data_IF_782488919972
#
_entry.id   IF_782488919972
#
_cell.length_a   1.000
_cell.length_b   1.000
_cell.length_c   1.000
_cell.angle_alpha   90.00
_cell.angle_beta   90.00
_cell.angle_gamma   90.00
#
_symmetry.space_group_name_H-M   'P 1'
#
loop_
_entity.id
_entity.type
_entity.pdbx_description
1 polymer ?
#
# COMPACT_ATOMS: atom_id res chain seq x y z
N UNK A 1 -24.47 32.61 29.10
CA UNK A 1 -25.19 32.61 27.80
C UNK A 1 -24.31 31.33 26.75
N UNK A 2 -24.99 29.89 27.37
CA UNK A 2 -23.87 28.88 26.46
C UNK A 2 -24.72 28.40 25.21
N UNK A 3 -25.41 29.12 24.89
CA UNK A 3 -26.85 29.32 24.02
C UNK A 3 -26.09 30.21 22.64
N UNK A 4 -25.52 31.41 23.67
CA UNK A 4 -25.03 32.34 22.25
C UNK A 4 -23.45 33.00 22.27
N UNK A 5 -22.62 31.30 22.61
CA UNK A 5 -21.34 31.52 22.05
C UNK A 5 -20.99 30.57 20.88
N UNK A 6 -20.23 31.50 20.06
CA UNK A 6 -19.98 30.18 18.76
C UNK A 6 -18.96 29.77 19.08
N UNK A 7 -19.08 28.15 19.28
CA UNK A 7 -18.07 27.31 19.37
C UNK A 7 -17.06 26.98 17.77
N UNK A 8 -15.75 26.48 18.32
CA UNK A 8 -15.15 26.10 16.37
C UNK A 8 -14.90 24.40 17.19
N UNK A 9 -14.58 23.53 16.24
CA UNK A 9 -13.76 22.48 16.25
C UNK A 9 -11.95 22.67 16.87
N UNK A 10 -11.92 22.18 17.49
CA UNK A 10 -10.33 22.17 17.91
C UNK A 10 -9.70 20.98 18.16
N UNK A 11 -8.85 20.45 17.25
CA UNK A 11 -8.15 19.21 17.15
C UNK A 11 -6.41 19.00 17.31
N UNK A 12 -6.06 18.22 18.46
CA UNK A 12 -4.81 18.62 18.75
C UNK A 12 -4.33 17.02 17.87
N UNK A 13 -3.16 16.94 16.82
CA UNK A 13 -2.77 15.65 16.52
C UNK A 13 -1.05 15.96 16.37
N UNK A 14 -0.60 14.33 16.70
CA UNK A 14 1.39 14.90 16.75
C UNK A 14 1.53 14.25 15.83
N UNK A 15 2.45 15.44 15.14
CA UNK A 15 2.67 15.18 13.73
C UNK A 15 4.15 14.59 13.96
N UNK A 16 4.90 13.41 13.12
CA UNK A 16 6.26 12.91 13.10
C UNK A 16 6.67 13.32 11.65
N UNK A 17 7.98 13.40 11.32
CA UNK A 17 9.13 13.35 10.78
C UNK A 17 8.97 11.93 10.01
N UNK A 18 9.02 11.67 8.58
CA UNK A 18 8.93 10.86 8.01
C UNK A 18 10.33 10.02 8.23
N UNK A 19 10.34 8.56 7.99
CA UNK A 19 11.29 7.50 8.51
C UNK A 19 12.53 8.01 7.32
N UNK A 20 12.03 8.04 6.17
CA UNK A 20 12.77 8.25 4.78
C UNK A 20 13.48 9.82 5.01
N UNK A 21 12.96 10.71 6.08
CA UNK A 21 13.90 11.81 5.72
C UNK A 21 15.07 12.13 7.24
N UNK A 22 14.91 11.20 7.86
CA UNK A 22 15.50 11.13 9.49
C UNK A 22 16.68 10.45 8.77
N UNK A 23 18.13 10.89 9.58
CA UNK A 23 19.13 10.04 9.51
C UNK A 23 19.47 9.26 10.51
N UNK A 24 19.79 7.71 9.60
CA UNK A 24 20.29 6.78 10.19
C UNK A 24 21.27 6.68 11.72
N UNK A 25 20.44 6.18 12.22
CA UNK A 25 20.17 6.27 13.84
C UNK A 25 19.89 7.37 14.98
N UNK A 26 19.19 8.40 13.85
CA UNK A 26 18.65 9.50 15.16
C UNK A 26 16.83 9.01 15.54
N UNK A 27 16.41 9.29 16.44
CA UNK A 27 15.24 9.61 16.57
C UNK A 27 14.26 10.13 15.67
N UNK A 28 13.19 9.84 15.05
CA UNK A 28 12.24 10.80 14.30
C UNK A 28 11.94 11.94 15.73
N UNK A 29 11.90 13.14 14.95
CA UNK A 29 11.38 14.23 15.76
C UNK A 29 9.93 14.23 15.41
N UNK A 30 9.23 14.50 16.61
CA UNK A 30 7.44 14.90 17.18
C UNK A 30 7.39 16.08 17.28
N UNK A 31 5.90 16.89 16.90
CA UNK A 31 5.62 17.98 17.17
C UNK A 31 4.12 17.98 16.93
N UNK A 32 3.76 18.38 18.41
CA UNK A 32 2.13 18.93 18.29
C UNK A 32 1.54 19.69 17.86
N UNK A 33 0.64 19.62 16.15
CA UNK A 33 0.11 20.76 15.98
C UNK A 33 -1.60 20.67 16.24
N UNK A 34 -1.84 21.96 16.36
CA UNK A 34 -3.22 22.34 16.61
C UNK A 34 -3.83 22.30 14.77
N UNK A 35 -5.40 21.72 14.52
CA UNK A 35 -6.40 21.94 13.54
C UNK A 35 -7.20 22.65 14.34
N UNK A 36 -7.89 23.48 13.34
CA UNK A 36 -8.82 24.76 14.02
C UNK A 36 -10.28 24.43 12.53
N UNK A 37 -11.43 24.15 12.98
CA UNK A 37 -12.51 24.68 12.32
C UNK A 37 -12.77 23.34 11.19
N UNK A 38 -12.74 23.35 9.86
CA UNK A 38 -12.56 22.52 8.70
C UNK A 38 -11.48 21.69 8.86
N UNK A 39 -10.19 21.64 9.12
CA UNK A 39 -9.08 20.97 9.16
C UNK A 39 -8.96 19.90 9.95
N UNK A 40 -10.28 19.83 11.28
CA UNK A 40 -10.73 18.66 12.31
C UNK A 40 -11.70 17.44 11.60
N UNK A 41 -10.54 16.11 11.89
CA UNK A 41 -11.03 15.14 11.10
C UNK A 41 -10.60 14.24 9.83
N UNK A 42 -9.92 15.92 8.98
CA UNK A 42 -9.18 15.49 7.50
C UNK A 42 -8.51 14.72 7.85
N UNK A 43 -7.02 14.65 8.74
CA UNK A 43 -6.06 13.73 9.00
C UNK A 43 -6.09 12.64 9.89
N UNK A 44 -5.91 11.23 9.31
CA UNK A 44 -6.09 9.64 10.17
C UNK A 44 -4.67 9.61 10.62
N UNK A 45 -4.50 8.99 11.64
CA UNK A 45 -3.33 8.59 12.05
C UNK A 45 -2.45 7.82 10.68
N UNK A 46 -1.28 8.01 10.48
CA UNK A 46 -0.48 7.67 9.56
C UNK A 46 -0.48 8.23 8.09
N UNK A 47 -1.32 8.99 7.99
CA UNK A 47 -1.34 9.41 6.76
C UNK A 47 -0.07 10.38 6.72
N UNK A 48 0.67 10.42 5.71
CA UNK A 48 1.85 11.40 5.05
C UNK A 48 1.19 12.68 4.25
N UNK A 49 1.72 13.34 4.48
CA UNK A 49 0.88 15.21 5.15
C UNK A 49 2.06 16.15 4.82
N UNK A 50 2.20 17.55 4.06
CA UNK A 50 2.50 18.56 4.06
C UNK A 50 1.62 19.48 4.49
N UNK A 51 2.14 20.42 5.71
CA UNK A 51 1.31 21.00 6.66
C UNK A 51 2.17 22.63 6.56
N UNK A 52 1.18 23.60 6.00
CA UNK A 52 1.54 24.99 6.27
C UNK A 52 1.11 25.43 7.55
N UNK A 53 1.97 25.96 8.82
CA UNK A 53 1.46 26.25 10.46
C UNK A 53 2.15 27.68 10.51
N UNK A 54 1.77 28.28 12.00
CA UNK A 54 2.44 28.99 12.17
C UNK A 54 2.74 28.54 13.48
N UNK A 55 3.89 28.62 13.76
CA UNK A 55 4.66 28.54 14.71
C UNK A 55 4.73 29.62 15.89
N UNK A 56 3.86 29.12 17.10
CA UNK A 56 3.94 29.89 18.72
C UNK A 56 4.55 28.80 19.45
N UNK A 57 5.31 30.10 20.29
CA UNK A 57 5.96 29.35 21.48
C UNK A 57 5.06 30.32 22.24
N UNK A 58 4.65 29.21 23.24
CA UNK A 58 3.52 29.43 24.90
C UNK A 58 4.46 29.61 25.50
N UNK A 59 4.14 30.58 26.90
CA UNK A 59 4.85 30.19 28.09
C UNK A 59 4.24 29.30 29.02
N UNK A 60 4.60 27.73 29.37
CA UNK A 60 4.32 26.85 30.22
C UNK A 60 4.67 27.60 31.34
N UNK A 61 4.02 27.93 32.77
CA UNK A 61 4.72 28.02 33.75
C UNK A 61 4.33 26.70 34.84
N UNK A 62 4.48 25.58 34.65
CA UNK A 62 3.98 24.60 35.08
C UNK A 62 5.39 23.57 34.65
N UNK A 63 6.14 23.92 33.73
CA UNK A 63 7.20 23.44 32.91
C UNK A 63 8.49 24.12 33.58
N UNK A 64 8.30 25.66 33.81
CA UNK A 64 9.28 26.16 34.15
C UNK A 64 9.18 26.38 35.86
N UNK A 65 8.37 25.72 36.50
CA UNK A 65 8.29 25.56 37.86
C UNK A 65 9.33 24.20 38.25
N UNK A 66 8.69 23.60 37.54
CA UNK A 66 9.66 22.07 37.75
C UNK A 66 11.00 22.33 37.15
N UNK A 67 11.75 23.01 36.13
CA UNK A 67 12.93 22.57 35.32
C UNK A 67 13.94 24.00 35.78
N UNK A 68 13.22 25.04 36.86
CA UNK A 68 14.15 26.46 36.96
C UNK A 68 14.36 26.97 35.87
N UNK A 69 13.99 26.69 34.36
CA UNK A 69 14.40 27.49 33.42
C UNK A 69 13.43 27.60 32.79
N UNK A 70 13.79 28.97 32.11
CA UNK A 70 12.45 29.20 31.35
C UNK A 70 12.15 28.82 29.75
N UNK A 71 11.79 27.33 29.95
CA UNK A 71 11.07 26.26 28.72
C UNK A 71 9.41 26.68 28.31
N UNK A 72 9.77 27.10 26.85
CA UNK A 72 8.64 27.79 26.17
C UNK A 72 8.11 26.38 25.27
N UNK A 73 6.59 26.14 25.47
CA UNK A 73 6.08 25.29 24.89
C UNK A 73 5.73 25.18 23.62
N UNK A 74 5.74 24.79 22.68
CA UNK A 74 6.28 25.05 21.00
C UNK A 74 5.06 24.25 20.52
N UNK A 75 3.74 24.91 19.78
CA UNK A 75 2.73 24.91 19.26
C UNK A 75 2.69 24.92 17.67
N UNK A 76 2.47 24.56 16.80
CA UNK A 76 2.18 24.78 15.37
C UNK A 76 0.43 24.69 15.25
N UNK A 77 0.47 26.08 14.46
CA UNK A 77 -0.78 26.13 14.10
C UNK A 77 -0.98 25.65 13.05
N UNK A 78 -2.12 24.80 12.72
CA UNK A 78 -2.07 24.82 11.36
C UNK A 78 -3.07 25.76 10.27
N UNK A 79 -2.12 26.09 9.65
CA UNK A 79 -2.90 27.02 8.09
C UNK A 79 -3.72 25.82 7.03
N UNK A 80 -2.57 25.19 6.74
CA UNK A 80 -3.03 24.91 5.20
C UNK A 80 -2.10 23.25 5.49
N UNK A 81 -3.23 22.56 4.82
CA UNK A 81 -3.29 20.58 5.28
C UNK A 81 -3.25 20.07 3.87
N UNK A 82 -2.15 19.43 3.32
CA UNK A 82 -2.33 19.15 1.83
C UNK A 82 -1.88 17.47 2.09
N UNK A 83 -2.52 15.97 1.51
CA UNK A 83 -1.85 14.51 2.19
C UNK A 83 -1.16 14.70 0.57
N UNK A 84 0.33 13.99 1.40
CA UNK A 84 1.23 13.57 -0.27
C UNK A 84 0.10 12.33 -1.33
N UNK A 85 -0.35 11.69 -0.98
CA UNK A 85 -1.60 10.93 -1.40
C UNK A 85 -2.29 11.76 -2.65
N UNK A 86 -2.64 12.81 -2.49
CA UNK A 86 -4.07 13.51 -2.99
C UNK A 86 -3.13 14.35 -3.77
N UNK A 87 -1.95 15.02 -3.36
CA UNK A 87 -0.41 15.85 -4.25
C UNK A 87 -0.41 14.90 -5.51
N UNK A 88 -0.28 13.90 -5.82
CA UNK A 88 0.07 13.09 -6.89
C UNK A 88 -1.62 12.85 -7.52
N UNK A 89 -2.65 13.08 -7.45
CA UNK A 89 -3.79 13.13 -8.06
C UNK A 89 -4.41 14.61 -8.46
N UNK A 90 -3.86 15.29 -7.47
CA UNK A 90 -4.05 17.05 -7.92
C UNK A 90 -3.03 17.30 -9.30
N UNK A 91 -1.94 16.77 -9.84
CA UNK A 91 -1.35 16.81 -10.93
C UNK A 91 -2.22 16.49 -12.03
N UNK A 92 -3.39 16.22 -12.11
CA UNK A 92 -3.49 15.44 -13.12
C UNK A 92 -4.34 16.63 -13.92
N UNK A 93 -3.52 17.02 -14.78
CA UNK A 93 -3.71 18.56 -15.91
C UNK A 93 -4.63 17.31 -16.90
N UNK A 94 -5.62 18.28 -17.32
CA UNK A 94 -6.40 17.67 -18.50
C UNK A 94 -5.66 17.49 -20.09
N UNK A 95 -4.52 18.00 -19.87
CA UNK A 95 -3.45 17.06 -21.14
C UNK A 95 -3.16 16.01 -20.90
N UNK A 96 -3.09 15.65 -19.15
CA UNK A 96 -2.71 14.22 -19.12
C UNK A 96 -4.17 13.22 -18.98
N UNK A 97 -5.04 13.37 -18.97
CA UNK A 97 -6.27 13.72 -19.47
C UNK A 97 -6.95 12.71 -20.80
N UNK A 98 -6.50 13.88 -21.30
CA UNK A 98 -6.38 13.49 -22.91
C UNK A 98 -5.19 12.57 -23.22
N UNK A 99 -3.83 12.77 -22.81
CA UNK A 99 -3.45 11.68 -23.25
C UNK A 99 -3.38 10.19 -22.71
N UNK A 100 -4.17 10.26 -21.24
CA UNK A 100 -4.31 9.10 -21.49
C UNK A 100 -5.57 8.25 -21.78
N UNK A 101 -6.93 9.26 -21.88
CA UNK A 101 -8.10 8.56 -23.33
C UNK A 101 -7.39 8.13 -24.58
N UNK A 102 -6.39 9.36 -25.22
CA UNK A 102 -5.95 8.14 -26.00
C UNK A 102 -4.96 6.83 -25.98
N UNK A 103 -4.09 6.88 -25.05
CA UNK A 103 -3.90 5.32 -24.72
C UNK A 103 -5.10 4.37 -24.88
N UNK A 104 -5.49 4.63 -24.07
CA UNK A 104 -7.08 3.74 -23.63
C UNK A 104 -7.72 3.45 -24.65
N UNK A 105 -7.91 4.39 -25.67
CA UNK A 105 -8.43 4.09 -27.08
C UNK A 105 -8.02 3.01 -27.85
N UNK A 106 -6.14 2.74 -27.59
CA UNK A 106 -5.30 1.93 -28.55
C UNK A 106 -5.52 0.45 -28.44
N UNK A 107 -5.95 -0.27 -29.32
CA UNK A 107 -6.44 -1.73 -29.10
C UNK A 107 -5.11 -2.77 -28.74
N UNK A 108 -3.73 -2.27 -28.77
CA UNK A 108 -2.83 -2.80 -28.06
C UNK A 108 -2.50 -2.12 -26.57
N UNK A 109 -3.44 -1.86 -26.12
CA UNK A 109 -2.86 -0.99 -24.59
C UNK A 109 -3.28 -2.05 -23.61
N UNK A 110 -3.61 -3.21 -23.39
CA UNK A 110 -3.45 -4.37 -22.47
C UNK A 110 -1.91 -5.07 -22.78
N UNK A 111 -1.26 -5.13 -24.17
CA UNK A 111 0.10 -5.48 -24.31
C UNK A 111 1.01 -4.64 -24.10
N UNK A 112 0.87 -3.46 -24.37
CA UNK A 112 1.82 -1.96 -23.98
C UNK A 112 1.58 -1.63 -22.52
N UNK A 113 0.58 -2.20 -21.46
CA UNK A 113 0.80 -1.71 -20.26
C UNK A 113 1.61 -2.97 -19.40
N UNK A 114 1.47 -4.20 -20.03
CA UNK A 114 1.67 -5.82 -19.46
C UNK A 114 3.47 -5.16 -19.85
N UNK A 115 3.91 -4.98 -21.37
CA UNK A 115 5.20 -4.66 -21.00
C UNK A 115 5.50 -3.37 -20.38
N UNK A 116 5.12 -2.38 -20.09
CA UNK A 116 5.34 -1.30 -18.81
C UNK A 116 5.51 -1.66 -17.91
N UNK A 117 5.05 -2.71 -17.30
CA UNK A 117 4.99 -2.88 -16.29
C UNK A 117 6.53 -3.86 -15.86
N UNK A 118 7.43 -3.35 -14.73
CA UNK A 118 8.78 -4.02 -14.36
C UNK A 118 9.85 -3.90 -15.51
N UNK A 119 9.96 -3.15 -16.38
CA UNK A 119 10.61 -3.09 -17.89
C UNK A 119 11.94 -3.62 -17.39
N UNK A 120 12.70 -4.08 -16.13
CA UNK A 120 13.68 -4.66 -15.23
C UNK A 120 13.59 -5.91 -15.47
N UNK A 121 12.44 -6.63 -15.49
CA UNK A 121 12.33 -7.75 -15.11
C UNK A 121 11.92 -8.64 -16.32
N UNK A 122 12.85 -9.15 -16.85
CA UNK A 122 12.28 -10.06 -18.83
C UNK A 122 11.21 -11.07 -18.44
N UNK A 123 10.47 -11.68 -19.49
CA UNK A 123 9.65 -12.43 -19.00
C UNK A 123 8.35 -11.95 -18.07
N UNK A 124 7.79 -13.20 -17.71
CA UNK A 124 6.71 -13.27 -16.65
C UNK A 124 5.97 -12.64 -17.24
N UNK A 125 4.91 -12.63 -18.47
CA UNK A 125 4.15 -12.17 -19.09
C UNK A 125 2.61 -11.97 -17.76
N UNK A 126 2.51 -13.17 -17.10
CA UNK A 126 1.19 -13.77 -16.70
C UNK A 126 1.16 -13.34 -15.12
N UNK A 127 2.31 -12.95 -14.88
CA UNK A 127 2.70 -12.57 -13.45
C UNK A 127 2.24 -10.99 -13.24
N UNK A 128 2.69 -10.46 -14.70
CA UNK A 128 3.05 -8.90 -14.66
C UNK A 128 1.68 -9.02 -14.83
N UNK A 129 0.71 -9.60 -15.84
CA UNK A 129 -0.52 -8.84 -16.13
C UNK A 129 -1.97 -9.20 -14.64
N UNK A 130 -1.36 -10.21 -13.79
CA UNK A 130 -1.96 -10.22 -12.56
C UNK A 130 -1.62 -9.48 -11.48
N UNK A 131 -0.06 -8.76 -11.29
CA UNK A 131 -0.01 -7.92 -10.61
C UNK A 131 -0.44 -6.56 -11.26
N UNK A 132 -0.52 -5.84 -12.68
CA UNK A 132 -1.19 -5.04 -13.14
C UNK A 132 -2.63 -4.76 -12.50
N UNK A 133 -3.39 -6.68 -12.60
CA UNK A 133 -4.94 -6.37 -12.10
C UNK A 133 -5.15 -5.57 -11.06
N UNK A 134 -3.94 -6.37 -10.35
CA UNK A 134 -4.35 -5.99 -8.56
C UNK A 134 -3.94 -4.81 -8.32
N UNK A 135 -3.17 -3.66 -8.84
CA UNK A 135 -2.66 -2.79 -8.77
C UNK A 135 -4.11 -1.88 -9.36
N UNK A 136 -4.78 -2.14 -10.30
CA UNK A 136 -6.04 -1.23 -10.62
C UNK A 136 -7.13 -1.64 -9.88
N UNK A 137 -7.10 -3.06 -9.59
CA UNK A 137 -8.07 -2.93 -8.42
C UNK A 137 -9.39 -3.18 -8.83
N UNK A 138 -10.85 -3.37 -8.18
CA UNK A 138 -11.98 -3.76 -8.63
C UNK A 138 -12.96 -2.87 -7.59
N UNK A 139 -14.15 -2.66 -8.10
CA UNK A 139 -14.82 -1.25 -7.36
C UNK A 139 -15.89 -2.32 -6.77
N UNK A 140 -15.39 -1.46 -5.46
CA UNK A 140 -16.28 -2.03 -3.56
C UNK A 140 -18.06 -2.02 -4.13
N UNK A 141 -18.07 -2.75 -3.83
CA UNK A 141 -19.82 -2.65 -4.17
C UNK A 141 -20.80 -2.66 -2.95
N UNK A 142 -21.44 -1.75 -2.41
CA UNK A 142 -22.23 -2.11 -1.31
C UNK A 142 -23.39 -1.90 -1.50
N UNK A 143 -24.35 -3.50 -1.03
CA UNK A 143 -26.11 -3.43 -0.97
C UNK A 143 -26.61 -2.64 0.30
N UNK A 144 -27.31 -2.10 -0.20
CA UNK A 144 -28.51 -1.10 0.69
C UNK A 144 -27.68 -1.36 2.13
N UNK A 145 -26.68 -1.06 2.19
CA UNK A 145 -26.09 -0.48 3.47
C UNK A 145 -26.02 -1.77 4.56
N UNK A 146 -26.44 -2.53 4.43
CA UNK A 146 -26.32 -3.98 5.16
C UNK A 146 -24.78 -4.86 5.48
N UNK A 147 -24.11 -4.81 3.84
CA UNK A 147 -23.37 -5.94 3.22
C UNK A 147 -22.18 -5.28 2.29
N UNK A 148 -20.35 -4.60 2.76
CA UNK A 148 -19.55 -4.22 1.79
C UNK A 148 -19.55 -5.74 1.53
N UNK A 149 -18.85 -5.16 -0.27
CA UNK A 149 -18.77 -6.39 -0.88
C UNK A 149 -17.29 -6.14 -1.06
N UNK A 150 -16.47 -6.87 -0.64
CA UNK A 150 -14.27 -6.20 -1.23
C UNK A 150 -14.27 -6.34 -2.56
N UNK A 151 -13.89 -4.79 -3.47
CA UNK A 151 -13.08 -4.90 -4.78
C UNK A 151 -11.76 -4.78 -4.68
N UNK A 152 -11.04 -5.38 -3.63
CA UNK A 152 -9.65 -5.40 -4.02
C UNK A 152 -9.64 -6.74 -4.09
N UNK A 153 -8.88 -6.83 -5.06
CA UNK A 153 -7.79 -8.31 -5.12
C UNK A 153 -6.50 -8.67 -4.39
N UNK A 154 -6.52 -9.27 -3.62
CA UNK A 154 -5.71 -10.23 -3.05
C UNK A 154 -4.22 -10.96 -4.06
N UNK A 155 -3.31 -11.00 -4.17
CA UNK A 155 -2.09 -11.52 -4.77
C UNK A 155 -1.34 -12.61 -4.20
N UNK A 156 -0.97 -13.47 -4.59
CA UNK A 156 0.15 -14.80 -3.69
C UNK A 156 0.94 -14.93 -4.85
N UNK A 157 2.75 -14.51 -4.51
CA UNK A 157 3.30 -15.04 -5.70
C UNK A 157 4.57 -16.45 -4.73
N UNK A 158 4.00 -17.46 -5.46
CA UNK A 158 4.91 -18.21 -5.18
C UNK A 158 6.02 -18.82 -5.77
N UNK A 159 7.46 -18.74 -5.24
CA UNK A 159 8.57 -19.64 -6.41
C UNK A 159 9.99 -19.56 -5.62
N UNK A 160 10.60 -20.15 -6.64
CA UNK A 160 11.96 -20.31 -5.93
C UNK A 160 12.61 -18.61 -5.45
N UNK A 161 13.69 -19.17 -4.72
CA UNK A 161 14.28 -18.21 -4.24
C UNK A 161 15.32 -17.39 -5.55
N UNK A 162 15.40 -16.32 -5.82
CA UNK A 162 16.39 -15.92 -7.10
C UNK A 162 15.33 -15.30 -8.52
N UNK A 163 13.86 -15.33 -8.22
CA UNK A 163 12.77 -15.29 -9.40
C UNK A 163 12.59 -13.79 -9.16
N UNK A 164 13.15 -12.66 -9.34
CA UNK A 164 12.79 -11.50 -8.61
C UNK A 164 11.71 -10.80 -7.94
N UNK A 165 11.10 -11.80 -7.23
CA UNK A 165 9.84 -11.36 -6.46
C UNK A 165 9.78 -10.40 -5.78
N UNK A 166 11.26 -10.30 -4.86
CA UNK A 166 11.02 -8.85 -4.00
C UNK A 166 11.49 -7.76 -4.79
N UNK A 167 12.14 -7.98 -5.87
CA UNK A 167 12.17 -7.01 -7.27
C UNK A 167 10.58 -6.33 -7.57
N UNK A 168 9.58 -6.92 -7.92
CA UNK A 168 8.67 -6.82 -8.44
C UNK A 168 7.69 -6.01 -7.18
N UNK A 169 8.03 -6.36 -5.84
CA UNK A 169 7.33 -5.55 -4.43
C UNK A 169 7.60 -4.06 -4.98
N UNK A 170 9.28 -4.15 -4.88
CA UNK A 170 9.60 -3.03 -4.40
C UNK A 170 9.45 -1.74 -5.74
N UNK A 171 9.26 -2.37 -7.44
CA UNK A 171 9.20 -1.67 -8.22
C UNK A 171 7.19 -1.46 -7.75
N UNK A 172 6.55 -1.90 -7.65
CA UNK A 172 5.36 -1.50 -7.13
C UNK A 172 4.90 -0.38 -6.17
N UNK A 173 6.19 -0.84 -4.88
CA UNK A 173 6.00 0.32 -4.02
C UNK A 173 6.31 1.98 -4.59
N UNK A 174 6.78 2.12 -5.43
CA UNK A 174 7.58 3.25 -5.94
C UNK A 174 6.46 3.62 -7.01
N UNK A 175 5.41 2.70 -7.71
CA UNK A 175 4.75 3.21 -8.37
C UNK A 175 3.02 3.34 -8.05
N UNK A 176 2.79 2.74 -7.02
CA UNK A 176 1.41 2.98 -6.16
C UNK A 176 1.57 4.27 -5.31
N UNK A 177 0.82 5.16 -5.16
CA UNK A 177 1.04 6.49 -4.48
C UNK A 177 0.85 6.03 -2.91
N UNK A 178 0.03 4.72 -2.69
CA UNK A 178 -0.10 4.60 -1.31
C UNK A 178 -0.43 2.94 -1.02
N UNK A 179 1.43 2.60 -1.28
CA UNK A 179 2.04 1.48 -0.71
C UNK A 179 3.09 1.32 0.08
N UNK A 180 2.76 0.34 1.02
CA UNK A 180 3.48 -0.01 2.47
C UNK A 180 4.29 -1.14 1.86
N UNK A 181 5.44 -1.36 1.97
CA UNK A 181 6.76 -2.34 1.75
C UNK A 181 6.49 -3.05 3.14
N UNK A 182 6.60 -4.37 3.86
CA UNK A 182 6.68 -4.71 4.73
C UNK A 182 7.46 -6.11 5.01
N UNK A 183 8.38 -6.62 5.18
CA UNK A 183 8.98 -8.12 5.57
C UNK A 183 8.56 -9.24 6.38
N UNK A 184 7.90 -10.38 6.11
CA UNK A 184 7.30 -11.26 6.67
C UNK A 184 7.77 -11.51 8.29
N UNK A 185 9.25 -11.64 8.62
CA UNK A 185 9.73 -11.42 9.72
C UNK A 185 10.19 -9.93 10.84
N UNK A 186 9.89 -8.98 9.87
CA UNK A 186 10.01 -7.28 10.04
C UNK A 186 8.50 -6.95 11.11
N UNK A 187 7.55 -7.07 10.47
CA UNK A 187 5.93 -7.25 10.01
C UNK A 187 5.33 -7.79 11.63
N UNK A 188 5.94 -7.78 12.28
CA UNK A 188 5.40 -8.29 13.88
C UNK A 188 4.09 -7.63 13.92
N UNK A 189 3.01 -8.22 14.46
CA UNK A 189 1.71 -8.24 14.66
C UNK A 189 1.40 -6.43 14.70
N UNK A 190 2.17 -5.70 16.11
CA UNK A 190 1.91 -4.33 16.39
C UNK A 190 2.11 -3.62 15.31
N UNK A 191 3.36 -3.50 14.79
CA UNK A 191 3.77 -3.21 12.71
C UNK A 191 3.05 -3.35 12.69
N UNK A 192 2.05 -4.39 12.11
CA UNK A 192 1.46 -4.48 10.85
C UNK A 192 -0.25 -4.28 10.91
N UNK A 193 -0.52 -4.48 11.92
CA UNK A 193 -1.78 -3.89 12.45
C UNK A 193 -2.39 -2.72 13.50
N UNK A 194 -2.18 -2.28 14.09
CA UNK A 194 -2.40 -1.02 15.10
C UNK A 194 -1.87 -1.34 16.34
N UNK A 195 -1.07 -0.45 17.12
CA UNK A 195 -0.89 -0.20 18.38
C UNK A 195 -1.01 0.91 19.24
N UNK A 196 -1.28 0.62 20.53
CA UNK A 196 -1.39 1.69 21.51
C UNK A 196 0.12 1.69 22.37
N UNK A 197 0.55 3.19 21.82
CA UNK A 197 1.47 3.94 22.33
C UNK A 197 1.40 5.03 23.66
N UNK A 198 1.99 5.29 24.81
CA UNK A 198 1.56 5.95 25.45
C UNK A 198 2.47 7.20 25.55
N UNK A 199 1.73 8.30 25.32
CA UNK A 199 2.42 9.57 25.09
C UNK A 199 3.34 10.36 26.25
N UNK A 200 3.78 11.19 25.95
CA UNK A 200 4.58 11.90 27.08
C UNK A 200 3.90 12.21 28.06
N UNK A 201 2.68 12.95 27.85
CA UNK A 201 1.71 13.24 28.80
C UNK A 201 0.86 11.96 29.33
N UNK A 202 1.31 10.91 29.09
CA UNK A 202 0.51 9.87 29.83
C UNK A 202 -0.72 9.56 29.40
N UNK A 203 -1.31 10.48 28.12
CA UNK A 203 -2.77 9.63 27.38
C UNK A 203 -2.30 8.86 26.08
N UNK A 204 -2.95 7.76 26.40
CA UNK A 204 -2.92 6.37 25.13
C UNK A 204 -2.85 6.68 23.63
N UNK A 205 -2.05 7.00 22.80
CA UNK A 205 -2.37 7.51 21.40
C UNK A 205 -2.57 5.90 20.26
N UNK A 206 -3.10 5.94 19.90
CA UNK A 206 -3.08 4.73 18.23
C UNK A 206 -2.14 4.97 17.51
N UNK A 207 -1.25 3.88 17.29
CA UNK A 207 -0.78 3.96 16.07
C UNK A 207 -0.63 3.45 15.01
N UNK A 208 -1.63 3.45 13.73
CA UNK A 208 -1.52 2.57 12.77
C UNK A 208 -0.59 1.83 12.17
N UNK A 209 -0.39 0.55 12.07
CA UNK A 209 0.42 -0.13 11.41
C UNK A 209 0.20 -0.83 9.98
N UNK A 210 1.20 -1.10 9.47
CA UNK A 210 1.48 -1.01 7.68
C UNK A 210 -0.23 -1.18 6.99
N UNK A 211 -0.70 -2.25 7.81
CA UNK A 211 -2.39 -2.12 6.81
C UNK A 211 -3.24 -0.85 6.72
N UNK A 212 -3.01 -0.58 7.78
CA UNK A 212 -3.50 0.68 8.25
C UNK A 212 -3.34 2.03 7.66
N UNK A 213 -2.24 1.98 7.40
CA UNK A 213 -1.12 3.15 6.38
C UNK A 213 -1.19 3.03 5.48
N UNK A 214 -1.60 1.71 4.77
CA UNK A 214 -1.86 1.62 3.33
C UNK A 214 -3.51 1.61 2.86
N UNK A 215 -4.49 1.73 3.86
CA UNK A 215 -5.78 2.10 3.38
C UNK A 215 -5.88 2.64 2.33
N UNK A 216 -7.01 2.35 1.08
CA UNK A 216 -7.05 2.87 -0.36
C UNK A 216 -5.90 2.42 -1.20
N UNK A 217 -4.42 1.30 -0.73
CA UNK A 217 -3.46 1.39 -1.07
C UNK A 217 -3.03 -0.15 -1.28
N UNK A 218 -1.97 -0.59 -1.48
CA UNK A 218 -1.29 -1.81 -1.94
C UNK A 218 -0.52 -2.13 -0.21
N UNK A 219 -0.85 -2.91 0.61
CA UNK A 219 0.25 -3.95 1.28
C UNK A 219 0.70 -4.93 0.69
N UNK A 220 2.72 -4.62 1.02
CA UNK A 220 3.21 -5.74 0.22
C UNK A 220 4.28 -6.18 1.07
N UNK A 221 3.92 -8.13 1.15
CA UNK A 221 4.18 -8.27 1.63
C UNK A 221 5.64 -9.23 1.39
N UNK A 222 7.04 -8.78 1.82
CA UNK A 222 7.60 -10.37 1.24
C UNK A 222 8.53 -11.24 2.70
N UNK A 223 8.86 -12.01 1.91
CA UNK A 223 8.52 -13.66 2.72
C UNK A 223 7.08 -13.84 3.94
N UNK A 224 6.19 -13.90 3.16
CA UNK A 224 5.06 -14.14 4.02
C UNK A 224 5.05 -15.55 4.86
N UNK A 225 5.48 -16.78 3.75
CA UNK A 225 6.10 -18.19 4.46
C UNK A 225 6.57 -17.98 5.97
N UNK A 226 7.79 -16.97 6.16
CA UNK A 226 8.09 -16.98 7.73
C UNK A 226 7.56 -15.93 8.58
N UNK A 227 5.97 -15.61 8.48
CA UNK A 227 5.61 -14.74 9.12
C UNK A 227 5.15 -15.53 10.54
N UNK A 228 4.83 -14.80 11.78
CA UNK A 228 4.54 -15.68 13.03
C UNK A 228 2.97 -16.07 12.95
N UNK A 229 2.29 -17.01 13.54
CA UNK A 229 0.89 -17.16 13.66
C UNK A 229 -0.37 -15.92 14.39
N UNK A 230 0.50 -15.53 15.10
CA UNK A 230 -0.31 -14.13 15.74
C UNK A 230 -0.18 -12.76 14.65
N UNK A 231 0.57 -13.06 14.02
CA UNK A 231 0.57 -11.87 12.76
C UNK A 231 -0.46 -12.32 11.24
N UNK A 232 -0.52 -13.37 10.99
CA UNK A 232 -1.53 -14.33 10.54
C UNK A 232 -3.01 -14.42 11.06
N UNK A 233 -3.50 -14.58 11.90
CA UNK A 233 -4.65 -14.00 12.41
C UNK A 233 -5.32 -12.58 12.46
N UNK A 234 -4.42 -11.36 12.55
CA UNK A 234 -4.68 -10.42 12.15
C UNK A 234 -4.77 -10.10 10.48
N UNK A 235 -4.27 -10.62 9.71
CA UNK A 235 -3.68 -10.51 8.67
C UNK A 235 -5.74 -10.94 7.85
N UNK A 236 -6.10 -12.59 8.77
CA UNK A 236 -6.94 -13.38 8.59
C UNK A 236 -8.55 -12.11 8.44
N UNK A 237 -8.49 -11.85 9.38
CA UNK A 237 -9.29 -9.92 10.17
C UNK A 237 -9.35 -9.44 8.49
N UNK A 238 -8.25 -8.45 8.85
CA UNK A 238 -8.40 -7.60 7.44
C UNK A 238 -8.42 -7.64 5.54
N UNK A 239 -8.19 -8.72 5.41
CA UNK A 239 -8.56 -9.53 4.09
C UNK A 239 -10.37 -9.76 4.68
N UNK A 240 -10.96 -10.45 5.49
CA UNK A 240 -12.24 -11.06 5.57
C UNK A 240 -13.08 -9.17 5.54
N UNK A 241 -12.61 -8.20 7.05
CA UNK A 241 -13.49 -7.05 6.98
C UNK A 241 -13.27 -6.32 6.39
N UNK A 242 -11.69 -6.17 5.78
CA UNK A 242 -10.98 -4.77 5.49
C UNK A 242 -10.86 -3.63 6.90
N UNK A 243 -11.29 -4.34 7.97
CA UNK A 243 -10.66 -3.66 8.82
C UNK A 243 -10.03 -4.50 9.64
N UNK A 244 -9.44 -3.68 10.86
CA UNK A 244 -8.76 -4.33 12.16
C UNK A 244 -8.79 -3.59 13.28
N UNK A 245 -9.96 -4.45 14.53
CA UNK A 245 -10.54 -4.09 15.44
C UNK A 245 -8.83 -4.03 16.82
N UNK A 246 -8.92 -3.29 17.24
CA UNK A 246 -7.86 -2.92 18.39
C UNK A 246 -9.04 -2.63 19.80
N UNK A 247 -8.44 -4.05 20.55
CA UNK A 247 -9.20 -3.42 21.78
C UNK A 247 -7.84 -4.00 23.02
N UNK A 248 -7.12 -2.62 23.08
CA UNK A 248 -5.72 -2.44 24.07
C UNK A 248 -5.97 -1.34 25.21
N UNK A 249 -5.15 -1.61 26.57
CA UNK A 249 -5.33 -0.41 27.24
C UNK A 249 -6.75 0.63 27.17
N UNK A 250 -8.00 -0.16 27.51
CA UNK A 250 -9.02 0.69 27.12
C UNK A 250 -9.66 1.23 26.57
N UNK A 251 -8.79 0.90 25.48
CA UNK A 251 -9.21 1.57 24.01
C UNK A 251 -9.83 0.52 23.37
N UNK A 252 -11.26 0.56 22.85
CA UNK A 252 -11.93 0.08 21.98
C UNK A 252 -12.15 0.86 20.88
N UNK A 253 -10.89 0.58 19.41
CA UNK A 253 -11.38 1.29 18.49
C UNK A 253 -11.51 0.33 17.32
N UNK A 254 -12.38 0.56 16.11
CA UNK A 254 -11.82 -0.68 14.94
C UNK A 254 -11.44 0.79 13.34
N UNK A 255 -10.24 -0.43 13.28
CA UNK A 255 -9.68 0.73 12.08
C UNK A 255 -9.90 0.20 10.54
N UNK A 256 -9.88 1.35 9.92
CA UNK A 256 -9.68 0.65 8.51
C UNK A 256 -9.01 0.39 7.75
N UNK A 257 -8.52 -0.92 7.21
CA UNK A 257 -7.83 -1.50 6.41
C UNK A 257 -7.93 -2.09 5.11
N UNK A 258 -8.59 -0.67 4.19
CA UNK A 258 -9.19 -1.24 3.03
C UNK A 258 -8.08 -1.38 1.89
N UNK A 259 -7.41 -2.47 2.27
CA UNK A 259 -6.23 -2.48 1.05
C UNK A 259 -6.22 -3.53 0.45
N UNK A 260 -5.74 -3.40 -0.72
CA UNK A 260 -5.27 -4.65 -1.73
C UNK A 260 -3.86 -5.29 -1.08
N UNK A 261 -4.05 -6.96 -0.43
CA UNK A 261 -2.92 -7.01 -0.36
C UNK A 261 -1.95 -8.06 -2.14
N UNK A 262 -0.45 -8.05 -1.85
CA UNK A 262 0.26 -8.44 -2.81
C UNK A 262 1.26 -9.43 -1.72
N UNK A 263 1.88 -10.26 -1.71
CA UNK A 263 2.30 -11.19 -0.83
C UNK A 263 3.33 -12.23 -1.73
N UNK A 264 4.63 -11.89 -1.72
CA UNK A 264 5.44 -12.84 -2.16
C UNK A 264 6.02 -14.10 -0.60
N UNK A 265 6.14 -15.35 -1.73
CA UNK A 265 6.10 -16.33 -0.57
C UNK A 265 7.65 -17.05 -0.98
N UNK A 266 8.24 -17.93 -0.09
CA UNK A 266 8.93 -19.36 -0.96
C UNK A 266 8.42 -20.92 -0.25
N UNK A 267 8.40 -21.65 -1.12
CA UNK A 267 8.11 -23.11 -1.13
C UNK A 267 9.06 -23.37 0.35
N UNK A 268 8.53 -24.55 1.02
CA UNK A 268 9.36 -25.03 2.41
C UNK A 268 10.70 -25.28 2.16
N UNK A 269 10.96 -26.03 1.21
CA UNK A 269 12.09 -27.00 0.72
C UNK A 269 13.21 -25.51 0.05
N UNK A 270 12.64 -24.38 -0.30
CA UNK A 270 13.39 -23.26 -1.32
C UNK A 270 13.37 -23.77 -2.30
N UNK A 271 12.51 -24.95 -3.14
CA UNK A 271 12.71 -25.38 -4.27
C UNK A 271 11.15 -26.57 -4.40
N UNK A 272 10.56 -26.17 -5.66
CA UNK A 272 9.17 -26.53 -5.98
C UNK A 272 8.83 -27.80 -6.25
N UNK A 273 8.81 -28.80 -5.05
CA UNK A 273 8.56 -30.34 -5.92
C UNK A 273 7.27 -30.51 -6.78
N UNK A 274 7.26 -30.59 -7.70
CA UNK A 274 6.03 -30.86 -9.15
C UNK A 274 5.27 -31.87 -8.62
N UNK A 275 5.74 -33.20 -8.31
CA UNK A 275 5.16 -34.45 -7.75
C UNK A 275 4.40 -33.78 -6.65
N UNK A 276 4.19 -33.14 -5.43
CA UNK A 276 3.74 -32.99 -4.06
C UNK A 276 2.32 -31.76 -4.74
N UNK A 277 1.35 -31.81 -3.83
CA UNK A 277 -0.01 -30.69 -4.43
C UNK A 277 0.92 -29.65 -3.83
N UNK A 278 0.22 -28.25 -4.45
CA UNK A 278 0.22 -26.89 -4.31
C UNK A 278 0.39 -26.73 -2.80
N UNK A 279 -0.81 -27.18 -2.53
CA UNK A 279 -0.96 -26.64 -0.83
C UNK A 279 0.21 -27.71 0.03
N UNK A 280 0.80 -28.72 -0.42
CA UNK A 280 1.82 -29.27 0.72
C UNK A 280 3.19 -28.59 0.29
N UNK A 281 3.60 -28.25 -0.72
CA UNK A 281 4.07 -27.21 -1.44
C UNK A 281 4.24 -25.94 -0.45
N UNK A 282 3.57 -25.36 -0.66
CA UNK A 282 3.32 -23.94 0.22
C UNK A 282 2.79 -23.92 1.97
N UNK A 283 4.00 -23.65 2.64
CA UNK A 283 3.55 -23.70 4.19
C UNK A 283 2.63 -22.61 4.68
N UNK A 284 1.36 -22.57 4.12
CA UNK A 284 0.30 -22.13 4.23
C UNK A 284 -0.35 -22.36 4.72
N UNK A 285 -1.48 -21.98 5.25
CA UNK A 285 -2.99 -22.56 6.15
C UNK A 285 -3.63 -22.49 4.80
N UNK A 286 -4.72 -23.66 4.95
CA UNK A 286 -5.53 -23.64 3.75
C UNK A 286 -6.58 -22.29 3.46
N UNK A 287 -7.08 -22.04 5.04
CA UNK A 287 -8.03 -20.92 5.04
C UNK A 287 -7.05 -19.26 4.54
N UNK A 288 -6.02 -19.24 4.68
CA UNK A 288 -5.43 -18.32 4.24
C UNK A 288 -5.67 -18.15 2.87
N UNK A 289 -5.00 -19.76 2.22
CA UNK A 289 -4.90 -19.35 0.46
C UNK A 289 -6.09 -19.58 -0.36
N UNK A 290 -7.43 -19.99 0.43
CA UNK A 290 -8.87 -19.14 -0.36
C UNK A 290 -9.02 -18.01 0.13
N UNK A 291 -8.44 -16.76 0.59
CA UNK A 291 -8.36 -15.73 0.90
C UNK A 291 -7.35 -15.08 -0.09
N UNK A 292 -6.70 -15.74 -0.72
CA UNK A 292 -6.12 -14.91 -1.83
C UNK A 292 -6.44 -15.26 -3.29
N UNK A 293 -7.39 -14.07 -4.14
CA UNK A 293 -7.68 -14.40 -5.44
C UNK A 293 -6.91 -14.77 -6.59
N UNK A 294 -5.67 -14.33 -6.61
CA UNK A 294 -4.66 -14.86 -7.58
C UNK A 294 -3.25 -15.64 -6.55
N UNK A 295 -3.41 -16.57 -7.02
CA UNK A 295 -2.36 -17.22 -6.40
C UNK A 295 -1.22 -17.77 -7.85
N UNK A 296 -0.04 -17.42 -7.85
CA UNK A 296 0.98 -17.65 -9.15
C UNK A 296 2.16 -18.48 -8.99
N UNK A 297 1.90 -19.57 -9.26
CA UNK A 297 3.68 -20.49 -9.12
C UNK A 297 4.52 -19.80 -9.85
N UNK A 298 5.52 -19.15 -9.52
CA UNK A 298 6.99 -18.86 -10.33
C UNK A 298 8.03 -20.48 -10.56
N UNK A 299 8.06 -21.14 -11.40
CA UNK A 299 8.79 -22.17 -11.01
C UNK A 299 10.09 -22.31 -11.96
N UNK A 300 10.98 -22.33 -11.81
CA UNK A 300 12.24 -22.04 -12.75
C UNK A 300 12.75 -23.32 -13.40
N UNK A 301 12.02 -23.08 -15.05
CA UNK A 301 12.55 -24.09 -15.40
C UNK A 301 13.53 -23.77 -16.28
N UNK A 302 14.87 -24.57 -15.95
CA UNK A 302 16.23 -24.36 -16.69
C UNK A 302 16.00 -24.58 -18.36
N UNK A 303 16.01 -23.41 -18.88
CA UNK A 303 16.03 -23.65 -20.34
C UNK A 303 16.87 -22.55 -21.30
N UNK A 304 18.11 -23.09 -21.58
CA UNK A 304 19.14 -22.22 -22.34
C UNK A 304 19.10 -21.36 -23.34
N UNK A 305 17.50 -21.43 -24.03
CA UNK A 305 17.23 -20.13 -24.53
C UNK A 305 16.67 -19.45 -23.94
N UNK A 306 16.36 -19.08 -22.83
CA UNK A 306 15.29 -18.40 -21.66
C UNK A 306 16.78 -17.84 -21.15
N UNK A 307 17.25 -18.56 -20.76
CA UNK A 307 18.69 -18.12 -19.69
C UNK A 307 19.86 -17.37 -20.67
N UNK A 308 19.42 -17.43 -21.99
CA UNK A 308 20.16 -16.70 -22.79
C UNK A 308 19.61 -15.39 -23.45
N UNK A 309 18.38 -15.30 -23.54
CA UNK A 309 17.30 -13.90 -23.35
C UNK A 309 17.86 -13.22 -21.85
N UNK A 310 17.39 -14.13 -21.17
CA UNK A 310 17.42 -13.18 -19.76
C UNK A 310 18.86 -12.78 -19.47
N UNK A 311 20.46 -13.57 -20.21
CA UNK A 311 21.85 -12.97 -19.56
C UNK A 311 21.48 -11.91 -20.61
N UNK A 312 21.04 -11.93 -21.69
CA UNK A 312 20.83 -10.85 -22.97
C UNK A 312 20.34 -9.24 -22.47
N UNK A 313 19.00 -9.46 -21.29
CA UNK A 313 18.03 -8.67 -20.60
C UNK A 313 19.34 -7.57 -20.02
N UNK A 314 19.87 -8.53 -18.37
CA UNK A 314 20.33 -8.01 -17.90
C UNK A 314 21.42 -7.35 -18.51
N UNK A 315 22.61 -7.89 -19.56
CA UNK A 315 24.07 -7.33 -20.06
C UNK A 315 23.26 -6.03 -20.36
N UNK A 316 22.06 -5.81 -21.30
CA UNK A 316 21.54 -4.77 -21.68
C UNK A 316 21.03 -3.73 -20.60
N UNK A 317 20.58 -4.01 -19.53
CA UNK A 317 20.42 -2.89 -18.59
C UNK A 317 21.36 -2.21 -17.82
N UNK A 318 22.40 -3.35 -17.47
CA UNK A 318 23.86 -2.93 -17.18
C UNK A 318 24.90 -2.23 -17.92
N UNK A 319 24.98 -2.38 -19.30
CA UNK A 319 25.97 -1.63 -19.97
C UNK A 319 25.36 -0.61 -19.79
N UNK A 320 26.51 0.24 -19.29
CA UNK A 320 26.20 2.02 -19.64
C UNK A 320 26.79 2.39 -20.53
N UNK A 321 27.48 1.66 -21.53
CA UNK A 321 28.63 2.45 -22.48
C UNK A 321 27.60 2.45 -24.13
N UNK A 322 26.18 2.16 -24.39
CA UNK A 322 25.65 2.47 -25.18
C UNK A 322 25.35 1.04 -25.97
N UNK A 323 26.46 0.24 -26.09
CA UNK A 323 26.42 -0.74 -26.74
C UNK A 323 24.68 -2.05 -27.31
N UNK A 324 24.07 -1.78 -26.07
CA UNK A 324 22.65 -2.42 -26.42
C UNK A 324 21.59 -1.26 -25.75
N UNK A 325 20.60 -0.88 -26.76
CA UNK A 325 19.47 -0.03 -25.93
C UNK A 325 18.94 -0.39 -24.50
N UNK A 326 18.73 0.57 -23.84
CA UNK A 326 17.58 -0.48 -22.31
C UNK A 326 16.75 -0.68 -22.99
N UNK A 327 15.77 -1.40 -22.76
CA UNK A 327 14.29 -1.50 -22.63
C UNK A 327 13.74 -0.58 -22.60
N UNK A 328 13.13 0.42 -23.51
CA UNK A 328 12.55 1.55 -22.64
C UNK A 328 10.64 1.39 -22.68
N UNK A 329 10.13 1.49 -21.64
CA UNK A 329 9.28 0.89 -21.69
C UNK A 329 8.07 1.48 -22.55
N UNK A 330 7.20 0.84 -23.20
CA UNK A 330 6.35 1.72 -24.41
C UNK A 330 5.46 3.14 -23.44
N UNK A 331 5.12 2.84 -22.33
CA UNK A 331 4.66 3.86 -21.58
C UNK A 331 5.57 4.73 -20.64
N UNK A 332 5.88 6.24 -20.54
CA UNK A 332 6.23 6.75 -19.41
C UNK A 332 5.98 6.58 -18.05
N UNK A 333 7.17 5.93 -17.52
CA UNK A 333 6.97 5.57 -16.11
C UNK A 333 6.10 6.78 -14.55
N UNK A 334 5.86 7.71 -15.35
CA UNK A 334 5.05 9.00 -14.76
C UNK A 334 3.71 8.83 -15.19
N UNK A 335 3.51 8.77 -16.60
CA UNK A 335 2.14 8.65 -17.12
C UNK A 335 1.59 7.42 -17.16
N UNK A 336 2.27 5.80 -17.02
CA UNK A 336 1.90 5.24 -16.27
C UNK A 336 1.25 4.95 -14.51
N UNK A 337 1.85 5.95 -13.86
CA UNK A 337 1.47 6.17 -12.51
C UNK A 337 0.17 7.41 -12.39
N UNK A 338 0.15 7.95 -13.28
CA UNK A 338 -1.06 8.74 -13.31
C UNK A 338 -2.29 8.21 -13.90
N UNK A 339 -2.26 6.95 -14.98
CA UNK A 339 -3.18 6.59 -15.47
C UNK A 339 -3.22 5.47 -14.40
N UNK A 340 -2.80 4.57 -13.42
CA UNK A 340 -3.23 3.88 -12.24
C UNK A 340 -4.29 4.43 -11.85
N UNK A 341 -3.65 6.15 -10.79
CA UNK A 341 -3.95 7.03 -10.34
C UNK A 341 -5.47 7.58 -10.52
N UNK A 342 -5.50 7.68 -11.89
CA UNK A 342 -6.92 8.17 -12.41
C UNK A 342 -7.95 6.93 -13.08
N UNK A 343 -7.91 5.84 -13.36
CA UNK A 343 -8.44 4.51 -13.31
C UNK A 343 -9.26 4.31 -12.27
N UNK A 344 -8.29 4.19 -11.08
CA UNK A 344 -8.66 3.87 -9.71
C UNK A 344 -9.74 5.00 -8.77
N UNK A 345 -9.94 6.05 -9.35
CA UNK A 345 -10.59 7.02 -8.75
C UNK A 345 -11.53 7.62 -9.52
N UNK A 346 -11.53 7.05 -11.01
CA UNK A 346 -12.66 8.06 -11.66
C UNK A 346 -13.51 6.84 -13.13
N UNK A 347 -12.99 5.24 -12.78
CA UNK A 347 -13.63 4.55 -13.63
C UNK A 347 -14.32 3.35 -13.02
N UNK A 348 -15.30 3.00 -12.61
CA UNK A 348 -16.15 2.13 -11.77
C UNK A 348 -16.98 1.06 -12.82
N UNK A 349 -16.37 0.03 -13.35
CA UNK A 349 -16.45 -0.54 -14.33
C UNK A 349 -18.82 -1.40 -13.89
N UNK A 350 -19.52 -1.52 -14.75
CA UNK A 350 -20.48 -2.13 -14.01
C UNK A 350 -20.30 -3.34 -15.14
N UNK A 351 -21.07 -4.38 -14.41
CA UNK A 351 -21.10 -5.91 -15.46
C UNK A 351 -22.51 -5.60 -16.00
N UNK A 352 -22.21 -6.40 -17.42
CA UNK A 352 -22.90 -6.54 -18.33
C UNK A 352 -23.68 -7.44 -17.99
N UNK A 353 -25.13 -8.14 -18.81
CA UNK A 353 -25.58 -9.52 -18.90
C UNK A 353 -24.99 -10.30 -19.28
N UNK A 354 -24.60 -9.81 -20.59
CA UNK A 354 -23.60 -11.23 -21.61
C UNK A 354 -22.82 -11.10 -20.53
N UNK A 355 -21.80 -10.63 -19.80
CA UNK A 355 -20.65 -10.89 -18.87
C UNK A 355 -20.60 -12.20 -17.83
N UNK A 356 -22.37 -11.69 -16.85
CA UNK A 356 -22.62 -12.26 -16.10
C UNK A 356 -23.17 -13.63 -16.43
N UNK A 357 -23.54 -13.64 -17.70
CA UNK A 357 -23.72 -15.75 -17.94
C UNK A 357 -22.81 -16.37 -18.40
N UNK A 358 -21.72 -15.19 -19.03
CA UNK A 358 -20.38 -16.01 -19.42
C UNK A 358 -19.34 -16.56 -18.13
N UNK A 359 -19.81 -15.34 -17.04
CA UNK A 359 -18.97 -15.37 -15.47
C UNK A 359 -20.10 -17.23 -15.18
N UNK A 360 -20.98 -17.23 -14.99
CA UNK A 360 -21.65 -18.60 -14.65
C UNK A 360 -21.26 -19.74 -15.29
N UNK A 361 -21.25 -19.38 -16.56
CA UNK A 361 -20.47 -20.62 -16.98
C UNK A 361 -19.24 -21.11 -16.86
N UNK A 362 -18.10 -20.53 -16.73
CA UNK A 362 -17.04 -20.44 -16.28
C UNK A 362 -16.57 -20.76 -14.65
N UNK A 363 -17.73 -20.76 -13.77
CA UNK A 363 -17.80 -21.71 -12.61
C UNK A 363 -18.11 -22.24 -12.76
N UNK A 364 -18.88 -22.87 -13.53
CA UNK A 364 -19.73 -24.47 -13.13
C UNK A 364 -18.69 -25.41 -14.34
N UNK A 365 -17.64 -24.68 -15.42
CA UNK A 365 -17.02 -25.35 -15.67
C UNK A 365 -15.60 -25.94 -14.65
#
# INVERSE_FOLDING_TARGET
DRQRTLYRNRQKITLQETPSSVQPGKMPRSKEVILTGDQADFIRPGDELYLTGIYKCLHDAASNARTNFPVFRTELESVHISKKGDVKVSQITEDVVQQIMELAKSPDIRERFIASMAPSIYGMKHVKTCIALSMLSGERKERQGKHRIRGDLNTLIVGDPGLAKSQFLKYIEQTVPRAVYTTGKGASGVGLTASVMRDEHGDFGLQGGAMVLADDGMCLIDEFDKMNDQDRTSLHEAMEQQTVSVAKAGIVASLNARTSILASANPKDSSYDPKASVVDNIALPKNLMTRFDFIWLMIDQRSREKDHRLGEHLVAMYSESGVKKRPEPPIASDLFRRYISFARRWVFPQLTDESADALSKAYLD
#
